data_IF_905246563717
#
_entry.id   IF_905246563717
#
_cell.length_a   1.000
_cell.length_b   1.000
_cell.length_c   1.000
_cell.angle_alpha   90.00
_cell.angle_beta   90.00
_cell.angle_gamma   90.00
#
_symmetry.space_group_name_H-M   'P 1'
#
loop_
_entity.id
_entity.type
_entity.pdbx_description
1 polymer ?
#
# COMPACT_ATOMS: atom_id res chain seq x y z
N UNK A 1 16.93 -4.11 1.58
CA UNK A 1 15.79 -4.28 1.04
C UNK A 1 15.06 -4.50 1.49
N UNK A 2 13.58 -3.53 2.78
CA UNK A 2 13.01 -4.28 3.04
C UNK A 2 11.22 -3.75 2.97
N UNK A 3 10.82 -4.50 2.58
CA UNK A 3 9.11 -5.06 2.37
C UNK A 3 7.99 -4.36 3.30
N UNK A 4 7.94 -3.16 3.40
CA UNK A 4 7.02 -2.54 4.37
C UNK A 4 5.66 -2.64 3.96
N UNK A 5 4.65 -3.47 5.06
CA UNK A 5 3.22 -3.25 4.54
C UNK A 5 2.75 -2.75 5.36
N UNK A 6 1.86 -1.41 4.77
CA UNK A 6 1.21 -0.33 5.71
C UNK A 6 -0.14 -0.46 5.29
N UNK A 7 -0.82 -1.09 6.79
CA UNK A 7 -2.25 -1.75 6.77
C UNK A 7 -2.71 -1.89 7.90
N UNK A 8 -3.77 -1.83 8.86
CA UNK A 8 -4.67 -2.51 9.90
C UNK A 8 -5.53 -3.39 9.34
N UNK A 9 -5.98 -3.35 8.34
CA UNK A 9 -7.01 -4.18 7.83
C UNK A 9 -7.04 -5.76 7.40
N UNK A 10 -7.55 -6.20 8.40
CA UNK A 10 -7.98 -7.91 8.25
C UNK A 10 -7.41 -8.14 6.95
N UNK A 11 -8.47 -7.80 6.22
CA UNK A 11 -8.66 -8.49 4.34
C UNK A 11 -7.63 -8.49 3.96
N UNK A 12 -6.83 -7.21 3.96
CA UNK A 12 -5.63 -7.07 3.48
C UNK A 12 -4.86 -7.63 3.66
N UNK A 13 -4.50 -8.19 5.28
CA UNK A 13 -3.69 -8.77 5.68
C UNK A 13 -3.28 -10.69 5.08
N UNK A 14 -4.92 -10.53 4.60
CA UNK A 14 -4.99 -12.19 4.42
C UNK A 14 -4.88 -12.36 2.86
N UNK A 15 -5.60 -11.32 2.10
CA UNK A 15 -5.30 -11.23 0.67
C UNK A 15 -3.90 -11.34 0.83
N UNK A 16 -2.58 -10.37 1.15
CA UNK A 16 -1.34 -10.55 1.20
C UNK A 16 -0.90 -11.68 1.10
N UNK A 17 -1.24 -12.29 2.40
CA UNK A 17 -1.22 -13.52 2.31
C UNK A 17 -1.37 -14.64 1.44
N UNK A 18 -2.41 -14.82 0.92
CA UNK A 18 -2.83 -15.55 -0.17
C UNK A 18 -2.83 -14.87 -2.05
N UNK A 19 -1.93 -13.62 -1.93
CA UNK A 19 -0.94 -13.71 -2.87
C UNK A 19 0.56 -13.96 -2.75
N UNK A 20 0.60 -14.51 -1.72
CA UNK A 20 1.93 -14.93 -1.67
C UNK A 20 3.13 -13.88 -1.27
N UNK A 21 3.28 -12.86 -0.71
CA UNK A 21 3.62 -11.42 -0.66
C UNK A 21 4.64 -11.88 0.28
N UNK A 22 6.10 -11.56 0.51
CA UNK A 22 7.21 -11.45 1.21
C UNK A 22 7.08 -9.93 1.76
N UNK A 23 6.66 -10.03 3.20
CA UNK A 23 6.11 -8.69 3.70
C UNK A 23 7.41 -9.42 5.13
N UNK A 24 8.02 -8.28 5.20
CA UNK A 24 9.36 -8.14 6.27
C UNK A 24 8.84 -7.15 6.91
N UNK A 25 7.70 -6.38 7.08
CA UNK A 25 7.29 -5.61 7.79
C UNK A 25 6.13 -5.12 8.30
N UNK A 26 5.03 -5.89 9.02
CA UNK A 26 3.43 -5.35 8.34
C UNK A 26 3.70 -4.42 9.21
N UNK A 27 3.32 -2.95 9.51
CA UNK A 27 3.30 -1.67 10.51
C UNK A 27 1.53 -0.99 9.87
N UNK A 28 1.14 -0.69 11.02
CA UNK A 28 -0.12 0.66 10.84
C UNK A 28 0.35 1.98 10.42
N UNK A 29 1.54 2.50 10.86
CA UNK A 29 1.85 4.00 10.33
C UNK A 29 3.40 4.03 10.26
N UNK A 30 3.50 4.29 8.85
CA UNK A 30 4.78 4.59 8.30
C UNK A 30 5.31 6.05 8.84
N UNK A 31 6.93 5.95 9.33
CA UNK A 31 7.58 6.73 9.37
C UNK A 31 8.63 6.48 8.00
N UNK A 32 8.19 7.84 7.20
CA UNK A 32 9.53 7.69 6.11
C UNK A 32 10.40 8.44 6.08
N UNK A 33 10.56 8.76 7.59
CA UNK A 33 12.64 9.17 7.63
C UNK A 33 13.52 7.90 7.62
N UNK A 34 12.22 6.87 8.00
CA UNK A 34 13.15 5.10 8.11
C UNK A 34 13.49 4.67 6.68
N UNK A 35 12.97 4.73 5.65
CA UNK A 35 12.74 4.35 4.30
C UNK A 35 14.04 4.68 3.80
N UNK A 36 14.94 3.52 3.27
CA UNK A 36 16.16 3.16 2.81
C UNK A 36 15.78 3.27 1.09
N UNK A 37 17.19 3.79 -0.03
CA UNK A 37 16.92 3.29 -1.20
C UNK A 37 16.52 2.18 -1.04
N UNK A 38 16.14 1.64 -2.46
CA UNK A 38 15.17 0.22 -3.17
C UNK A 38 14.19 -0.34 -1.69
N UNK A 39 14.23 0.07 -0.98
CA UNK A 39 12.83 -0.48 0.04
C UNK A 39 11.49 -0.37 -0.68
N UNK A 40 10.54 -1.16 -0.50
CA UNK A 40 9.66 -1.37 -0.96
C UNK A 40 7.87 -1.44 -0.05
N UNK A 41 7.43 -0.15 -0.08
CA UNK A 41 6.31 0.46 0.29
C UNK A 41 5.13 0.14 -0.29
N UNK A 42 4.42 -0.81 0.62
CA UNK A 42 2.84 -1.76 0.10
C UNK A 42 1.81 -0.90 1.21
N UNK A 43 0.63 -0.39 0.59
CA UNK A 43 -0.23 -0.24 0.91
C UNK A 43 -1.26 1.50 0.53
N UNK A 44 -2.03 1.87 1.36
CA UNK A 44 -3.02 2.85 1.08
C UNK A 44 -2.35 4.42 2.05
N UNK A 45 -1.63 5.24 1.45
CA UNK A 45 -0.93 6.08 2.10
C UNK A 45 -1.49 7.45 1.75
N UNK A 46 -1.33 8.59 2.48
CA UNK A 46 -1.83 9.78 2.16
C UNK A 46 -0.69 10.08 1.37
N UNK A 47 -1.03 10.94 0.34
CA UNK A 47 -0.28 11.70 -0.75
C UNK A 47 1.07 11.86 -0.19
N UNK A 48 1.56 12.54 0.34
CA UNK A 48 2.58 13.56 0.98
C UNK A 48 3.55 12.44 1.38
N UNK A 49 3.26 11.70 1.88
CA UNK A 49 3.85 10.18 2.81
C UNK A 49 4.34 9.54 1.20
N UNK A 50 3.63 9.20 0.47
CA UNK A 50 3.87 8.27 -1.00
C UNK A 50 5.05 9.27 -1.70
N UNK A 51 4.97 10.46 -1.78
CA UNK A 51 5.97 11.31 -2.39
C UNK A 51 7.00 11.15 -1.57
N UNK A 52 7.24 11.59 -0.13
CA UNK A 52 8.60 11.49 0.75
C UNK A 52 9.16 10.18 0.54
N UNK A 53 8.35 8.72 0.32
CA UNK A 53 8.62 7.91 0.15
C UNK A 53 9.32 7.32 -0.84
N UNK A 54 8.91 8.14 -2.22
CA UNK A 54 9.50 8.25 -3.92
C UNK A 54 10.86 8.73 -3.78
N UNK A 55 10.65 10.29 -3.03
CA UNK A 55 11.94 11.12 -3.02
C UNK A 55 13.40 10.36 -2.36
N UNK A 56 12.73 9.53 -0.89
CA UNK A 56 13.78 8.58 -0.33
C UNK A 56 14.64 7.73 -1.28
N UNK A 57 14.07 7.14 -2.55
CA UNK A 57 14.30 6.28 -3.57
C UNK A 57 13.92 4.78 -2.57
N UNK A 58 12.73 4.93 -2.16
CA UNK A 58 11.64 3.90 -2.07
C UNK A 58 10.62 3.45 -3.51
N UNK A 59 10.28 2.17 -3.61
CA UNK A 59 9.07 2.18 -4.16
C UNK A 59 7.97 1.90 -3.58
N UNK A 60 7.11 3.08 -4.29
CA UNK A 60 5.38 2.84 -3.70
C UNK A 60 4.60 1.87 -4.65
N UNK A 61 4.12 1.04 -3.69
CA UNK A 61 3.03 0.49 -4.23
C UNK A 61 1.46 0.42 -3.61
N UNK A 62 0.49 1.24 -4.19
CA UNK A 62 -0.68 1.21 -3.52
C UNK A 62 -1.34 -0.39 -3.64
N UNK A 63 -2.52 -0.79 -2.93
CA UNK A 63 -3.35 -1.66 -3.03
C UNK A 63 -4.89 -0.51 -3.77
N UNK A 64 -4.79 -1.22 -4.96
CA UNK A 64 -6.02 -0.60 -6.46
C UNK A 64 -7.06 -1.55 -6.10
N UNK A 65 -8.11 -1.06 -5.94
CA UNK A 65 -8.90 -1.54 -6.23
C UNK A 65 -10.59 -0.87 -7.46
N UNK A 66 -11.14 -1.77 -7.81
CA UNK A 66 -12.50 -1.41 -8.92
C UNK A 66 -13.70 -1.56 -8.17
N UNK A 67 -13.63 -0.75 -6.78
CA UNK A 67 -14.90 -0.53 -6.06
C UNK A 67 -16.65 0.07 -6.54
N UNK A 68 -17.32 -0.27 -6.42
CA UNK A 68 -18.66 0.09 -6.84
C UNK A 68 -18.80 0.97 -5.59
N UNK A 69 -19.70 2.42 -6.45
CA UNK A 69 -20.08 3.47 -5.09
C UNK A 69 -20.96 2.86 -3.92
N UNK A 70 -21.25 1.40 -4.21
CA UNK A 70 -22.10 0.96 -2.87
C UNK A 70 -21.12 0.33 -1.77
N UNK A 71 -20.02 0.16 -2.67
CA UNK A 71 -18.77 -0.88 -1.87
C UNK A 71 -17.69 -0.26 -0.96
N UNK A 72 -17.69 1.40 -1.23
CA UNK A 72 -16.82 2.54 -0.61
C UNK A 72 -17.09 2.41 0.64
N UNK A 73 -16.10 2.69 1.50
CA UNK A 73 -15.98 3.22 3.02
C UNK A 73 -16.29 2.40 3.99
N UNK A 74 -16.08 0.83 3.26
CA UNK A 74 -16.58 -0.32 4.23
C UNK A 74 -15.17 -0.99 4.49
N UNK A 75 -14.88 -1.83 5.16
CA UNK A 75 -14.17 -2.74 5.79
C UNK A 75 -14.56 -3.78 4.71
N UNK A 76 -13.65 -4.45 4.06
CA UNK A 76 -13.41 -5.29 2.85
C UNK A 76 -12.84 -6.82 3.53
N UNK A 77 -13.47 -8.01 3.25
CA UNK A 77 -12.71 -9.51 3.72
C UNK A 77 -12.05 -9.29 2.10
N UNK A 78 -10.95 -10.57 2.67
CA UNK A 78 -10.06 -10.77 1.50
C UNK A 78 -10.52 -11.45 -0.03
N UNK A 79 -11.85 -12.30 0.23
CA UNK A 79 -12.46 -12.59 -1.13
C UNK A 79 -13.51 -11.29 -1.66
N UNK A 80 -13.69 -10.16 -0.77
CA UNK A 80 -14.21 -9.31 -1.24
C UNK A 80 -13.64 -8.24 -1.83
N UNK A 81 -11.72 -8.53 -1.71
CA UNK A 81 -10.76 -7.48 -2.37
C UNK A 81 -10.91 -7.96 -3.15
N UNK A 82 -10.58 -9.42 -3.19
CA UNK A 82 -10.65 -10.37 -4.83
C UNK A 82 -11.53 -9.84 -5.90
N UNK A 83 -12.71 -10.42 -5.47
CA UNK A 83 -14.07 -10.00 -6.42
C UNK A 83 -13.91 -8.89 -6.91
N UNK A 84 -13.18 -7.52 -6.42
CA UNK A 84 -12.94 -6.32 -6.81
C UNK A 84 -11.38 -5.91 -7.48
N UNK A 85 -11.08 -7.01 -7.37
CA UNK A 85 -10.03 -6.63 -8.44
C UNK A 85 -8.86 -6.23 -8.11
N UNK A 86 -8.16 -6.97 -6.41
CA UNK A 86 -7.61 -5.90 -5.64
C UNK A 86 -6.03 -6.48 -6.62
N UNK A 87 -5.27 -5.42 -6.60
CA UNK A 87 -4.00 -5.31 -7.35
C UNK A 87 -2.99 -4.88 -6.83
N UNK A 88 -1.61 -4.45 -6.76
CA UNK A 88 -0.73 -3.60 -6.31
C UNK A 88 -0.43 -2.84 -7.90
N UNK A 89 -0.15 -1.67 -7.41
CA UNK A 89 0.31 -0.99 -8.83
C UNK A 89 1.21 0.01 -8.23
N UNK A 90 2.42 -0.29 -8.55
CA UNK A 90 3.50 0.94 -8.43
C UNK A 90 3.35 2.30 -8.61
N UNK A 91 2.87 3.25 -7.78
CA UNK A 91 3.42 5.00 -8.08
C UNK A 91 4.97 5.35 -8.04
N UNK A 92 4.72 6.59 -9.07
CA UNK A 92 5.94 7.66 -8.46
C UNK A 92 4.72 8.95 -8.26
N UNK A 93 5.05 8.89 -7.34
CA UNK A 93 4.22 10.83 -7.06
C UNK A 93 5.75 11.64 -5.98
N UNK A 94 5.19 12.72 -6.74
CA UNK A 94 6.06 13.87 -6.75
C UNK A 94 5.62 14.80 -5.78
N UNK A 95 6.14 15.79 -5.41
CA UNK A 95 5.80 16.85 -4.57
C UNK A 95 6.30 17.95 -5.73
N UNK A 96 5.16 18.80 -6.04
CA UNK A 96 4.74 19.83 -7.15
C UNK A 96 4.99 21.17 -6.40
N UNK A 97 5.13 22.26 -6.84
CA UNK A 97 5.55 24.02 -5.85
C UNK A 97 4.63 24.29 -6.90
N UNK A 98 3.02 24.60 -6.88
CA UNK A 98 2.55 25.26 -7.58
C UNK A 98 2.93 27.11 -7.81
#
# INVERSE_FOLDING_TARGET
>A
MTTHFVTRHPGAIEWAARQGLHIDRQIAHLDPAAIQPGDVVIGILPVNLAAEVCARGGQFFNLTLDLPPNARGRELTADELERYGARLEKYSVEKTIC
#
